data_IF_072380485351
#
_entry.id   IF_072380485351
#
_cell.length_a   1.000
_cell.length_b   1.000
_cell.length_c   1.000
_cell.angle_alpha   90.00
_cell.angle_beta   90.00
_cell.angle_gamma   90.00
#
_symmetry.space_group_name_H-M   'P 1'
#
loop_
_entity.id
_entity.type
_entity.pdbx_description
1 polymer ?
#
# COMPACT_ATOMS: atom_id res chain seq x y z
N UNK A 1 -16.15 -10.02 -30.11
CA UNK A 1 -16.36 -9.20 -28.74
C UNK A 1 -15.45 -10.17 -27.50
N UNK A 2 -15.15 -9.49 -26.82
CA UNK A 2 -14.08 -9.80 -25.75
C UNK A 2 -15.01 -10.15 -24.75
N UNK A 3 -14.37 -11.63 -24.04
CA UNK A 3 -15.00 -12.36 -23.04
C UNK A 3 -15.48 -11.43 -21.69
N UNK A 4 -16.49 -11.10 -21.47
CA UNK A 4 -17.40 -10.51 -20.45
C UNK A 4 -16.98 -12.00 -19.24
N UNK A 5 -16.27 -11.79 -18.68
CA UNK A 5 -15.80 -12.68 -17.44
C UNK A 5 -17.03 -11.73 -16.14
N UNK A 6 -18.02 -13.00 -15.52
CA UNK A 6 -19.03 -12.80 -14.55
C UNK A 6 -18.59 -11.86 -14.04
N UNK A 7 -18.64 -10.81 -13.71
CA UNK A 7 -18.15 -9.45 -12.77
C UNK A 7 -17.50 -8.55 -13.23
N UNK A 8 -16.62 -8.42 -14.96
CA UNK A 8 -16.70 -7.16 -15.70
C UNK A 8 -15.02 -7.16 -15.91
N UNK A 9 -14.45 -7.64 -14.37
CA UNK A 9 -12.95 -7.83 -14.70
C UNK A 9 -11.86 -9.65 -14.14
N UNK A 10 -11.15 -9.47 -15.37
CA UNK A 10 -10.48 -11.27 -15.27
C UNK A 10 -9.76 -11.20 -13.79
N UNK A 11 -8.85 -12.31 -13.59
CA UNK A 11 -8.11 -11.90 -12.02
C UNK A 11 -7.08 -11.23 -12.45
N UNK A 12 -6.71 -9.68 -12.19
CA UNK A 12 -5.28 -9.24 -12.57
C UNK A 12 -4.16 -9.66 -11.19
N UNK A 13 -3.37 -10.33 -11.70
CA UNK A 13 -2.01 -10.55 -11.34
C UNK A 13 -1.31 -9.08 -11.42
N UNK A 14 -0.87 -8.65 -10.26
CA UNK A 14 -0.37 -7.19 -10.14
C UNK A 14 1.13 -7.60 -9.73
N UNK A 15 2.05 -7.13 -10.99
CA UNK A 15 3.31 -7.23 -10.85
C UNK A 15 4.06 -6.19 -10.23
N UNK A 16 4.68 -5.77 -8.95
CA UNK A 16 5.37 -4.80 -8.75
C UNK A 16 6.84 -4.69 -9.08
N UNK A 17 7.35 -3.61 -9.83
CA UNK A 17 9.05 -2.97 -9.98
C UNK A 17 8.88 -1.76 -9.90
N UNK A 18 10.68 -1.34 -9.53
CA UNK A 18 11.16 -0.06 -9.46
C UNK A 18 11.21 0.38 -11.07
N UNK A 19 10.72 1.95 -11.13
CA UNK A 19 11.31 2.39 -12.61
C UNK A 19 12.41 2.30 -12.84
N UNK A 20 13.57 2.39 -11.80
CA UNK A 20 14.91 1.96 -11.82
C UNK A 20 15.26 0.42 -12.46
N UNK A 21 14.71 -0.19 -12.06
CA UNK A 21 15.35 -1.79 -11.98
C UNK A 21 14.47 -2.06 -13.39
N UNK A 22 13.29 -1.66 -13.87
CA UNK A 22 12.99 -1.47 -15.29
C UNK A 22 13.76 -1.23 -16.37
N UNK A 23 14.33 0.20 -16.16
CA UNK A 23 14.67 0.71 -17.47
C UNK A 23 16.16 -0.02 -17.21
N UNK A 24 17.00 -0.34 -16.33
CA UNK A 24 18.03 -0.86 -16.40
C UNK A 24 18.48 -2.34 -16.75
N UNK A 25 16.89 -2.86 -16.94
CA UNK A 25 16.67 -4.30 -17.04
C UNK A 25 17.06 -5.50 -16.40
N UNK A 26 17.58 -4.94 -14.67
CA UNK A 26 18.13 -5.67 -14.19
C UNK A 26 17.32 -5.66 -13.37
N UNK A 27 17.50 -6.28 -12.04
CA UNK A 27 16.76 -6.31 -10.85
C UNK A 27 15.56 -7.34 -10.47
N UNK A 28 14.91 -6.87 -9.82
CA UNK A 28 13.72 -8.10 -8.97
C UNK A 28 12.28 -7.65 -9.42
N UNK A 29 11.29 -8.03 -9.48
CA UNK A 29 9.92 -7.55 -9.82
C UNK A 29 9.35 -8.29 -8.06
N UNK A 30 7.81 -8.18 -7.72
CA UNK A 30 6.96 -8.83 -6.96
C UNK A 30 5.78 -8.97 -7.22
N UNK A 31 5.25 -10.00 -7.37
CA UNK A 31 3.80 -10.19 -7.28
C UNK A 31 2.96 -10.14 -6.18
N UNK A 32 2.03 -9.50 -6.31
CA UNK A 32 0.98 -9.10 -5.08
C UNK A 32 0.43 -10.37 -4.69
N UNK A 33 0.73 -10.30 -2.95
CA UNK A 33 0.56 -11.72 -1.79
C UNK A 33 1.80 -12.57 -1.46
N UNK A 34 3.03 -12.16 -2.71
CA UNK A 34 4.06 -13.34 -2.45
C UNK A 34 5.22 -12.59 -1.89
N UNK A 35 6.12 -12.94 -1.38
CA UNK A 35 7.39 -12.46 -0.98
C UNK A 35 8.65 -12.95 -1.61
N UNK A 36 7.80 -14.13 -2.60
CA UNK A 36 9.87 -13.87 -3.32
C UNK A 36 9.88 -13.51 -4.55
N UNK A 37 10.76 -13.16 -5.25
CA UNK A 37 11.36 -12.13 -6.03
C UNK A 37 10.90 -12.73 -7.82
N UNK A 38 10.58 -11.93 -8.61
CA UNK A 38 10.52 -12.71 -9.89
C UNK A 38 11.25 -11.79 -10.84
N UNK A 39 12.10 -12.67 -12.12
CA UNK A 39 13.02 -11.50 -12.72
C UNK A 39 12.09 -10.77 -13.48
N UNK A 40 13.20 -9.36 -13.68
CA UNK A 40 12.78 -8.82 -14.89
C UNK A 40 12.07 -9.04 -16.05
N UNK A 41 12.70 -10.50 -16.52
CA UNK A 41 12.43 -11.01 -17.98
C UNK A 41 10.66 -11.29 -17.71
N UNK A 42 10.29 -12.10 -16.58
CA UNK A 42 8.93 -12.34 -15.91
C UNK A 42 8.17 -11.03 -16.03
N UNK A 43 8.56 -10.01 -15.54
CA UNK A 43 8.33 -8.82 -15.40
C UNK A 43 7.51 -8.08 -17.16
N UNK A 44 8.70 -7.75 -17.61
CA UNK A 44 8.69 -7.66 -18.89
C UNK A 44 7.84 -8.14 -19.76
N UNK A 45 7.15 -9.71 -19.84
CA UNK A 45 6.20 -10.40 -20.02
C UNK A 45 4.98 -10.02 -19.97
N UNK A 46 4.78 -9.48 -18.63
CA UNK A 46 3.73 -8.94 -18.01
C UNK A 46 2.91 -7.97 -17.78
N UNK A 47 4.11 -6.82 -18.41
CA UNK A 47 3.74 -5.37 -19.25
C UNK A 47 3.25 -5.51 -20.96
N UNK A 48 4.07 -6.61 -21.54
CA UNK A 48 3.67 -6.66 -22.52
C UNK A 48 1.98 -6.93 -22.98
N UNK A 49 1.44 -7.89 -22.11
CA UNK A 49 0.66 -8.63 -22.11
C UNK A 49 -0.76 -7.64 -21.16
N UNK A 50 -0.48 -6.94 -20.63
CA UNK A 50 -1.62 -6.19 -19.25
C UNK A 50 -1.28 -4.33 -19.47
N UNK A 51 -0.03 -4.19 -19.86
CA UNK A 51 0.48 -2.36 -19.97
C UNK A 51 0.96 -2.26 -18.24
N UNK A 52 0.96 -0.94 -17.98
CA UNK A 52 2.10 -0.49 -16.57
C UNK A 52 0.90 0.66 -16.27
N UNK A 53 0.68 0.69 -14.95
CA UNK A 53 0.15 2.11 -14.10
C UNK A 53 1.34 1.99 -13.45
N UNK A 54 1.72 3.51 -13.65
CA UNK A 54 2.80 4.17 -13.08
C UNK A 54 2.19 4.55 -11.58
N UNK A 55 3.20 4.70 -10.72
CA UNK A 55 2.72 4.97 -8.77
C UNK A 55 3.71 5.68 -8.55
N UNK A 56 3.97 6.53 -7.96
CA UNK A 56 5.41 7.77 -7.74
C UNK A 56 4.96 7.82 -6.34
N UNK A 57 6.16 7.21 -5.85
CA UNK A 57 7.17 7.53 -4.67
C UNK A 57 7.54 8.48 -3.91
N UNK A 58 7.04 9.36 -2.96
CA UNK A 58 7.94 10.66 -3.08
C UNK A 58 8.71 9.62 -2.16
N UNK A 59 10.02 11.26 -1.48
CA UNK A 59 11.44 10.85 -0.78
C UNK A 59 10.68 9.77 0.67
N UNK A 60 10.09 10.28 1.01
CA UNK A 60 9.26 9.66 2.36
C UNK A 60 8.67 8.22 2.16
N UNK A 61 8.95 7.96 0.95
CA UNK A 61 8.00 6.66 0.45
C UNK A 61 6.41 6.68 0.63
N UNK A 62 5.63 7.70 0.12
CA UNK A 62 4.07 7.90 0.05
C UNK A 62 3.85 8.01 -1.34
N UNK A 63 2.62 7.46 -1.52
CA UNK A 63 2.39 7.60 -2.88
C UNK A 63 1.68 9.07 -3.20
N UNK A 64 2.17 9.41 -4.18
CA UNK A 64 2.20 10.56 -4.98
C UNK A 64 0.69 11.09 -5.06
N UNK A 65 -0.49 11.82 -4.22
CA UNK A 65 -1.59 12.09 -4.01
C UNK A 65 -1.99 12.69 -5.61
N UNK A 66 -3.78 12.49 -5.19
CA UNK A 66 -4.51 12.28 -6.53
C UNK A 66 -5.70 13.54 -6.07
N UNK A 67 -5.87 14.26 -5.20
CA UNK A 67 -6.73 14.96 -4.65
C UNK A 67 -7.76 14.70 -3.93
N UNK A 68 -8.62 15.41 -3.34
CA UNK A 68 -10.03 15.35 -2.11
C UNK A 68 -11.45 15.41 -2.93
N UNK A 69 -11.73 15.09 -3.88
CA UNK A 69 -12.80 15.14 -4.96
C UNK A 69 -13.85 14.01 -4.52
N UNK A 70 -13.71 13.19 -3.66
CA UNK A 70 -14.45 12.05 -3.63
C UNK A 70 -14.05 11.44 -2.59
N UNK A 71 -15.55 10.87 -1.72
CA UNK A 71 -15.46 9.93 -0.61
C UNK A 71 -14.71 8.53 -0.30
N UNK A 72 -14.61 8.18 -1.34
CA UNK A 72 -14.08 6.63 -1.29
C UNK A 72 -12.91 6.67 -2.44
N UNK A 73 -12.20 5.99 -1.87
CA UNK A 73 -11.06 5.58 -2.78
C UNK A 73 -11.14 5.32 -3.58
N UNK A 74 -10.71 5.66 -5.19
CA UNK A 74 -11.17 5.46 -6.34
C UNK A 74 -9.78 4.13 -7.41
N UNK A 75 -10.18 3.42 -7.86
CA UNK A 75 -9.37 2.28 -8.57
C UNK A 75 -7.81 2.66 -8.64
N UNK A 76 -7.35 3.70 -9.16
CA UNK A 76 -5.57 4.13 -8.96
C UNK A 76 -5.32 4.27 -7.68
N UNK A 77 -5.79 4.99 -6.46
CA UNK A 77 -5.73 5.33 -5.25
C UNK A 77 -5.95 3.93 -4.55
N UNK A 78 -6.93 3.03 -5.06
CA UNK A 78 -6.57 1.43 -4.25
C UNK A 78 -5.39 0.58 -4.60
N UNK A 79 -5.23 1.26 -6.14
CA UNK A 79 -3.85 0.86 -6.85
C UNK A 79 -2.57 0.91 -6.15
N UNK A 80 -2.84 2.43 -5.23
CA UNK A 80 -1.41 3.10 -5.07
C UNK A 80 -1.21 2.36 -3.52
N UNK A 81 -2.88 2.31 -2.84
CA UNK A 81 -2.33 1.94 -1.31
C UNK A 81 -1.85 0.42 -1.09
N UNK A 82 -2.58 -0.60 -2.11
CA UNK A 82 -1.89 -1.48 -2.55
C UNK A 82 -0.38 -2.04 -2.84
N UNK A 83 0.06 -0.70 -3.66
CA UNK A 83 1.33 -0.96 -3.98
C UNK A 83 2.44 -0.28 -2.42
N UNK A 84 1.67 0.58 -1.96
CA UNK A 84 2.86 1.19 -0.84
C UNK A 84 2.51 0.27 0.23
N UNK A 85 1.09 -0.51 0.90
CA UNK A 85 0.70 -1.12 2.21
C UNK A 85 1.09 -2.94 1.56
N UNK A 86 1.06 -3.43 0.75
CA UNK A 86 0.87 -4.42 0.65
C UNK A 86 0.48 -5.88 1.32
N UNK A 87 -0.76 -5.04 1.69
CA UNK A 87 -1.93 -5.58 2.70
C UNK A 87 -2.60 -5.10 3.46
N UNK A 88 -3.23 -5.77 4.61
CA UNK A 88 -3.50 -5.28 5.66
C UNK A 88 -2.81 -5.29 6.61
N UNK A 89 -2.49 -3.58 6.93
CA UNK A 89 -1.19 -3.16 7.73
C UNK A 89 -1.50 -3.80 9.38
N UNK A 90 -2.90 -4.16 9.63
CA UNK A 90 -2.59 -4.84 11.24
C UNK A 90 -1.13 -5.83 11.85
N UNK A 91 -0.48 -5.63 12.65
CA UNK A 91 0.28 -6.25 12.59
C UNK A 91 0.85 -7.80 11.84
N UNK A 92 -0.18 -8.81 12.34
CA UNK A 92 0.76 -10.57 12.14
C UNK A 92 -0.83 -10.75 11.15
N UNK A 93 -1.49 -9.78 10.54
CA UNK A 93 -2.62 -10.29 9.15
C UNK A 93 -1.52 -9.94 8.00
N UNK A 94 -1.91 -11.17 7.11
CA UNK A 94 -1.38 -12.00 6.01
C UNK A 94 -2.48 -11.63 5.00
N UNK A 95 -3.54 -10.86 5.19
CA UNK A 95 -4.58 -10.68 4.03
C UNK A 95 -4.33 -9.71 2.79
N UNK A 96 -3.97 -10.23 1.48
CA UNK A 96 -3.44 -9.28 0.41
C UNK A 96 -4.17 -8.35 -0.02
N UNK A 97 -3.80 -7.10 -0.70
CA UNK A 97 -4.11 -5.63 -0.95
C UNK A 97 -6.05 -6.39 -1.34
N UNK A 98 -6.16 -7.50 -2.20
CA UNK A 98 -7.52 -7.86 -3.10
C UNK A 98 -8.85 -7.81 -1.58
N UNK A 99 -8.13 -8.26 -0.75
CA UNK A 99 -8.75 -8.76 0.19
C UNK A 99 -8.86 -7.74 1.29
N UNK A 100 -8.60 -6.21 0.99
CA UNK A 100 -8.40 -5.05 1.62
C UNK A 100 -9.20 -4.24 1.64
N UNK A 101 -9.99 -3.29 2.18
CA UNK A 101 -10.94 -2.33 2.37
C UNK A 101 -10.14 -0.94 2.20
N UNK A 102 -10.30 0.05 2.31
CA UNK A 102 -9.12 1.38 2.06
C UNK A 102 -9.92 2.07 3.03
N UNK A 103 -9.32 2.48 4.17
CA UNK A 103 -9.79 3.20 5.61
C UNK A 103 -9.46 4.11 5.55
N UNK A 104 -9.95 5.68 6.11
CA UNK A 104 -9.58 6.79 6.27
C UNK A 104 -9.12 7.01 7.73
N UNK A 105 -7.78 7.29 7.90
CA UNK A 105 -6.66 7.65 9.38
C UNK A 105 -8.21 8.43 9.69
N UNK A 106 -7.60 9.96 9.25
CA UNK A 106 -8.59 10.58 9.88
C UNK A 106 -10.22 10.38 9.10
N UNK A 107 -11.34 10.37 10.44
CA UNK A 107 -12.64 10.18 9.68
C UNK A 107 -13.38 11.31 8.75
N UNK A 108 -13.82 10.67 7.98
CA UNK A 108 -14.15 11.36 6.52
C UNK A 108 -15.48 12.29 7.15
N UNK A 109 -16.68 11.75 8.25
CA UNK A 109 -17.48 12.88 8.37
C UNK A 109 -17.40 13.69 9.56
N UNK A 110 -16.55 12.74 10.83
CA UNK A 110 -15.93 13.48 11.92
C UNK A 110 -15.10 14.63 11.95
N UNK A 111 -13.53 14.92 11.35
CA UNK A 111 -12.58 14.98 11.27
C UNK A 111 -12.15 15.92 10.17
N UNK A 112 -13.27 16.05 9.05
CA UNK A 112 -12.84 15.97 7.58
C UNK A 112 -11.67 15.82 7.04
N UNK A 113 -11.27 14.07 7.52
CA UNK A 113 -10.47 13.64 6.69
C UNK A 113 -10.79 13.77 5.01
N UNK A 114 -9.38 13.49 4.52
CA UNK A 114 -9.07 13.79 3.41
C UNK A 114 -8.88 12.60 2.73
N UNK A 115 -9.50 12.12 1.28
CA UNK A 115 -9.36 11.21 0.49
C UNK A 115 -8.00 10.83 -0.48
N UNK A 116 -6.99 11.62 0.69
CA UNK A 116 -5.58 11.29 -0.34
C UNK A 116 -4.85 10.03 0.11
N UNK A 117 -4.34 9.36 -0.54
CA UNK A 117 -3.53 7.97 -0.54
C UNK A 117 -2.95 8.12 0.93
N UNK A 118 -1.95 9.16 1.03
CA UNK A 118 -1.31 9.28 2.64
C UNK A 118 -2.22 8.93 3.65
N UNK A 119 -3.48 9.75 3.61
CA UNK A 119 -4.78 9.64 4.63
C UNK A 119 -5.06 8.74 4.41
N UNK A 120 -5.05 7.24 3.59
CA UNK A 120 -5.57 6.16 3.85
C UNK A 120 -4.73 5.04 4.20
N UNK A 121 -5.08 3.68 4.61
CA UNK A 121 -4.57 2.58 4.88
C UNK A 121 -5.14 1.73 4.51
N UNK A 122 -4.91 0.42 4.40
CA UNK A 122 -5.51 -1.05 3.97
C UNK A 122 -6.00 -1.17 5.28
N UNK A 123 -6.95 -1.84 5.19
CA UNK A 123 -7.16 -2.97 6.13
C UNK A 123 -7.98 -3.87 6.03
N UNK A 124 -7.99 -5.76 6.19
CA UNK A 124 -9.23 -6.16 5.74
C UNK A 124 -10.45 -6.08 6.57
N UNK A 125 -11.28 -6.99 6.46
CA UNK A 125 -12.73 -6.90 6.46
C UNK A 125 -13.04 -6.32 8.21
N UNK A 126 -12.22 -7.76 8.74
CA UNK A 126 -12.10 -8.07 10.18
C UNK A 126 -11.61 -6.73 11.15
N UNK A 127 -10.26 -6.07 10.22
CA UNK A 127 -9.29 -5.38 11.39
C UNK A 127 -10.05 -4.11 10.50
N UNK A 128 -10.22 -3.57 9.82
CA UNK A 128 -11.36 -2.32 9.50
C UNK A 128 -12.46 -2.70 10.49
N UNK A 129 -13.08 -3.27 10.70
CA UNK A 129 -14.55 -3.25 11.91
C UNK A 129 -13.88 -3.10 13.21
N UNK A 130 -12.72 -3.83 13.39
CA UNK A 130 -11.92 -3.32 14.80
C UNK A 130 -11.83 -1.70 15.07
N UNK A 131 -11.31 -1.22 13.90
CA UNK A 131 -11.32 0.22 14.23
C UNK A 131 -12.40 0.73 14.30
N UNK A 132 -13.77 0.36 13.56
CA UNK A 132 -14.94 1.30 13.48
C UNK A 132 -15.86 1.01 15.26
N UNK A 133 -15.60 -0.35 15.76
CA UNK A 133 -16.65 -0.62 16.48
C UNK A 133 -16.03 -1.15 18.28
N UNK A 134 -14.75 -0.93 18.04
CA UNK A 134 -14.27 -1.37 19.31
C UNK A 134 -12.35 -0.16 19.90
N UNK A 135 -12.76 0.69 19.43
CA UNK A 135 -11.99 2.05 19.93
C UNK A 135 -10.82 1.69 19.26
N UNK A 136 -10.25 1.01 18.82
CA UNK A 136 -9.14 0.97 17.79
C UNK A 136 -8.64 2.45 17.21
N UNK A 137 -7.72 3.32 17.23
CA UNK A 137 -7.44 4.19 16.44
C UNK A 137 -6.06 4.00 15.70
N UNK A 138 -5.88 4.93 14.38
CA UNK A 138 -4.60 5.16 14.28
C UNK A 138 -3.95 6.44 14.19
N UNK A 139 -2.60 6.12 13.97
CA UNK A 139 -1.87 7.53 14.00
C UNK A 139 -0.81 7.66 12.98
N UNK A 140 -0.67 8.76 12.41
CA UNK A 140 0.45 8.76 11.15
C UNK A 140 1.03 9.85 11.68
N UNK A 141 2.88 9.08 11.10
CA UNK A 141 3.67 10.57 11.43
C UNK A 141 4.43 9.93 10.67
N UNK A 142 4.36 10.64 9.39
CA UNK A 142 4.98 10.98 7.57
C UNK A 142 4.58 9.69 7.52
N UNK A 143 5.75 8.87 6.86
CA UNK A 143 5.22 7.67 6.11
C UNK A 143 4.94 6.16 7.44
N UNK A 144 5.12 6.70 8.85
CA UNK A 144 5.13 5.88 9.44
C UNK A 144 3.37 5.87 10.62
N UNK A 145 2.64 4.55 10.32
CA UNK A 145 1.64 4.08 11.21
C UNK A 145 1.80 3.62 12.12
N UNK A 146 0.62 3.97 13.09
CA UNK A 146 0.20 3.26 14.30
C UNK A 146 -0.74 3.16 14.94
N UNK A 147 -0.80 1.63 15.30
CA UNK A 147 -2.15 1.47 15.77
C UNK A 147 -2.13 1.97 17.26
N UNK A 148 -3.38 2.37 18.02
CA UNK A 148 -3.53 2.92 19.46
C UNK A 148 -4.32 1.71 19.87
N UNK A 149 -4.09 0.81 20.82
CA UNK A 149 -5.39 0.27 21.62
C UNK A 149 -6.09 1.34 22.12
N UNK A 150 -7.14 0.57 22.55
CA UNK A 150 -8.49 1.20 23.54
C UNK A 150 -7.88 1.04 24.55
N UNK A 151 -7.98 2.18 25.91
CA UNK A 151 -7.97 2.13 27.09
C UNK A 151 -7.81 0.74 28.33
N UNK A 152 -9.46 0.28 27.59
CA UNK A 152 -9.63 -1.46 28.47
C UNK A 152 -8.54 -2.47 27.75
N UNK A 153 -7.62 -1.96 26.99
CA UNK A 153 -6.99 -3.23 26.44
C UNK A 153 -5.87 -2.53 26.76
N UNK A 154 -4.91 -1.21 26.52
CA UNK A 154 -3.72 -1.14 27.06
C UNK A 154 -4.27 0.50 27.68
N UNK A 155 -3.83 0.16 29.10
CA UNK A 155 -4.36 1.75 29.88
C UNK A 155 -3.76 2.81 29.33
N UNK A 156 -2.26 2.43 29.24
CA UNK A 156 -1.52 3.78 28.67
C UNK A 156 -1.62 4.15 26.98
N UNK A 157 -1.92 3.08 26.35
CA UNK A 157 -2.55 3.32 24.86
C UNK A 157 -1.05 3.39 24.07
N UNK A 158 -0.09 2.74 24.50
CA UNK A 158 1.74 2.17 23.77
C UNK A 158 1.43 2.03 22.19
N UNK A 159 1.92 2.41 21.45
CA UNK A 159 1.64 2.89 20.09
C UNK A 159 1.87 1.72 19.47
N UNK A 160 1.41 0.95 18.51
CA UNK A 160 2.14 -0.16 17.79
C UNK A 160 2.39 -0.25 16.56
N UNK A 161 3.62 -0.67 16.16
CA UNK A 161 3.90 -0.19 14.67
C UNK A 161 3.19 -1.04 13.78
N UNK A 162 2.69 -0.36 12.25
CA UNK A 162 1.92 -0.97 11.91
C UNK A 162 2.92 -0.74 10.43
N UNK A 163 3.36 -2.19 9.74
CA UNK A 163 4.69 -2.21 9.12
C UNK A 163 4.21 -2.40 7.64
N UNK A 164 4.67 -1.61 6.52
CA UNK A 164 4.71 -1.67 5.08
C UNK A 164 5.02 -3.35 4.70
N UNK A 165 4.28 -3.93 4.00
CA UNK A 165 4.35 -5.48 3.92
C UNK A 165 4.67 -5.73 2.72
N UNK A 166 4.58 -4.82 1.75
CA UNK A 166 4.93 -4.64 0.49
C UNK A 166 6.56 -4.98 0.25
N UNK A 167 6.96 -5.64 -0.27
CA UNK A 167 8.17 -6.12 -0.73
C UNK A 167 8.99 -5.00 -1.43
N UNK A 168 8.18 -5.07 -2.78
CA UNK A 168 8.44 -3.95 -3.88
C UNK A 168 8.41 -2.65 -3.13
N UNK A 169 7.79 -1.79 -2.29
CA UNK A 169 7.60 -0.76 -1.51
C UNK A 169 9.07 -0.55 -0.73
N UNK A 170 9.18 -1.44 0.04
CA UNK A 170 10.35 -1.87 0.82
C UNK A 170 11.82 -1.82 0.06
N UNK A 171 11.76 -2.32 -0.89
CA UNK A 171 12.92 -2.61 -1.55
C UNK A 171 12.99 -1.02 -2.24
N UNK A 172 12.01 -0.11 -2.90
CA UNK A 172 11.92 1.12 -3.35
C UNK A 172 12.53 1.90 -1.87
N UNK A 173 12.10 2.29 -1.22
CA UNK A 173 12.85 2.61 0.18
C UNK A 173 13.96 2.68 0.41
N UNK A 174 14.46 1.41 0.34
CA UNK A 174 15.70 1.28 0.78
C UNK A 174 16.86 1.11 -0.09
N UNK A 175 16.36 1.65 -1.33
CA UNK A 175 16.88 1.99 -2.27
C UNK A 175 17.05 3.56 -2.21
N UNK A 176 15.97 3.94 -2.40
CA UNK A 176 16.02 6.00 -2.41
C UNK A 176 17.21 6.05 -0.91
N UNK A 177 16.81 5.29 -0.30
CA UNK A 177 17.67 5.57 0.99
C UNK A 177 19.16 5.52 1.11
N UNK A 178 19.47 5.03 0.25
CA UNK A 178 21.19 3.91 -0.42
C UNK A 178 21.62 5.24 -1.17
N UNK A 179 20.97 6.10 -1.92
CA UNK A 179 21.03 6.71 -3.03
C UNK A 179 21.37 8.17 -1.74
N UNK A 180 20.55 8.87 -1.44
CA UNK A 180 20.94 9.88 -0.09
C UNK A 180 21.84 9.81 0.80
N UNK A 181 22.56 9.08 0.99
CA UNK A 181 23.62 8.52 1.96
C UNK A 181 24.95 9.33 0.99
N UNK A 182 25.14 10.32 1.90
CA UNK A 182 26.10 11.02 1.50
C UNK A 182 27.62 10.08 1.30
N UNK A 183 28.38 10.00 -0.01
CA UNK A 183 29.60 9.13 0.12
C UNK A 183 30.56 9.81 1.00
N UNK A 184 31.03 9.29 2.20
CA UNK A 184 32.19 9.76 2.42
C UNK A 184 33.04 9.30 2.16
N UNK A 185 33.69 10.58 1.53
CA UNK A 185 34.97 9.94 1.08
C UNK A 185 36.47 9.88 2.15
#
# INVERSE_FOLDING_TARGET
GPNALVGGRGPAVQVLVTDHDLRARAGLGFIEGQTEPVSIATVERHICESGVVPVHFDTDGQVVNVGREDRLFRGRQRTGLGVRDGGCRWGECDRPPSWCEAHHIDHWARDGGRTDIEAGILLCRHHHLLLHNNGWEIEREKASYWLIPPPEIDAQQRRIPMPVKSAAARRAMATAAAIQRPQVE
#
